data_IF_307682749724
#
_entry.id   IF_307682749724
#
_cell.length_a   1.000
_cell.length_b   1.000
_cell.length_c   1.000
_cell.angle_alpha   90.00
_cell.angle_beta   90.00
_cell.angle_gamma   90.00
#
_symmetry.space_group_name_H-M   'P 1'
#
loop_
_entity.id
_entity.type
_entity.pdbx_description
1 polymer ?
#
# COMPACT_ATOMS: atom_id res chain seq x y z
N UNK A 1 -12.41 -1.24 -15.43
CA UNK A 1 -11.77 -2.67 -15.74
C UNK A 1 -10.92 -3.17 -15.21
N UNK A 2 -9.20 -2.74 -15.66
CA UNK A 2 -8.20 -2.57 -15.32
C UNK A 2 -7.52 -2.45 -14.00
N UNK A 3 -9.04 -1.58 -13.13
CA UNK A 3 -8.61 -0.91 -11.96
C UNK A 3 -8.91 -2.35 -11.17
N UNK A 4 -10.33 -2.84 -11.45
CA UNK A 4 -10.74 -3.82 -10.77
C UNK A 4 -9.70 -5.52 -10.87
N UNK A 5 -9.02 -5.50 -11.58
CA UNK A 5 -8.12 -6.81 -11.64
C UNK A 5 -6.88 -6.07 -11.10
N UNK A 6 -5.67 -4.91 -10.70
CA UNK A 6 -5.31 -4.66 -10.41
C UNK A 6 -5.71 -4.56 -8.54
N UNK A 7 -6.28 -3.68 -7.87
CA UNK A 7 -6.54 -3.40 -6.81
C UNK A 7 -7.34 -4.21 -6.67
N UNK A 8 -7.54 -4.90 -4.74
CA UNK A 8 -8.69 -5.56 -4.12
C UNK A 8 -9.84 -4.76 -3.43
N UNK A 9 -9.26 -3.97 -3.29
CA UNK A 9 -10.29 -2.99 -1.99
C UNK A 9 -10.48 -1.94 -3.42
N UNK A 10 -11.68 -1.62 -3.73
CA UNK A 10 -12.34 -0.26 -4.61
C UNK A 10 -11.93 1.42 -3.91
N UNK A 11 -11.56 1.33 -2.70
CA UNK A 11 -11.01 2.77 -2.54
C UNK A 11 -9.84 3.32 -3.00
N UNK A 12 -8.99 1.87 -3.55
CA UNK A 12 -7.57 2.63 -4.16
C UNK A 12 -7.73 2.82 -6.00
N UNK A 13 -9.05 2.82 -6.18
CA UNK A 13 -9.40 3.54 -7.41
C UNK A 13 -8.88 4.90 -7.77
N UNK A 14 -9.78 5.25 -6.54
CA UNK A 14 -9.08 6.84 -6.51
C UNK A 14 -8.24 7.67 -6.41
N UNK A 15 -6.94 6.60 -5.94
CA UNK A 15 -5.85 7.32 -5.27
C UNK A 15 -4.67 7.59 -6.72
N UNK A 16 -4.79 9.22 -6.43
CA UNK A 16 -3.94 9.84 -7.42
C UNK A 16 -2.84 10.58 -6.96
N UNK A 17 -1.64 11.59 -7.92
CA UNK A 17 -0.89 12.22 -7.12
C UNK A 17 -1.19 13.66 -7.19
N UNK A 18 -2.44 13.87 -7.24
CA UNK A 18 -3.61 15.34 -7.02
C UNK A 18 -3.41 15.67 -5.75
N UNK A 19 -4.35 14.99 -5.29
CA UNK A 19 -4.51 14.66 -3.89
C UNK A 19 -3.54 14.28 -2.84
N UNK A 20 -2.17 14.06 -3.26
CA UNK A 20 -1.01 13.76 -2.46
C UNK A 20 -0.54 15.06 -1.95
N UNK A 21 0.03 14.92 -0.84
CA UNK A 21 0.75 16.06 -0.48
C UNK A 21 2.43 16.09 -0.99
N UNK A 22 2.80 17.39 -1.31
CA UNK A 22 3.86 17.80 -2.03
C UNK A 22 5.23 17.16 -1.49
N UNK A 23 5.29 16.17 -1.71
CA UNK A 23 6.99 15.64 -1.19
C UNK A 23 7.93 15.12 -1.92
N UNK A 24 8.96 15.14 -1.72
CA UNK A 24 10.33 14.67 -2.78
C UNK A 24 9.68 13.07 -3.26
N UNK A 25 9.15 12.35 -2.01
CA UNK A 25 8.89 10.99 -2.85
C UNK A 25 7.74 11.01 -3.67
N UNK A 26 7.12 11.84 -3.32
CA UNK A 26 5.72 12.01 -4.31
C UNK A 26 6.65 12.49 -5.51
N UNK A 27 7.30 13.65 -6.07
CA UNK A 27 7.56 14.12 -7.21
C UNK A 27 8.70 12.73 -7.74
N UNK A 28 9.32 12.25 -6.57
CA UNK A 28 10.13 10.67 -7.42
C UNK A 28 9.27 10.18 -8.15
N UNK A 29 8.37 9.58 -7.48
CA UNK A 29 7.10 8.69 -8.01
C UNK A 29 6.10 9.44 -9.40
N UNK A 30 6.12 10.84 -9.30
CA UNK A 30 5.98 11.25 -10.79
C UNK A 30 7.02 10.61 -11.62
N UNK A 31 7.88 11.30 -11.52
CA UNK A 31 9.02 10.95 -12.40
C UNK A 31 9.21 9.60 -12.77
N UNK A 32 9.18 8.59 -12.26
CA UNK A 32 9.08 7.11 -12.55
C UNK A 32 8.18 6.79 -13.15
N UNK A 33 6.87 7.45 -12.95
CA UNK A 33 5.45 7.19 -14.04
C UNK A 33 5.61 8.04 -15.58
N UNK A 34 6.31 9.15 -15.12
CA UNK A 34 6.62 9.53 -16.52
C UNK A 34 7.52 8.86 -17.29
N UNK A 35 8.86 8.22 -16.79
CA UNK A 35 9.85 7.85 -16.98
C UNK A 35 9.48 6.09 -17.23
N UNK A 36 8.34 5.64 -17.09
CA UNK A 36 8.32 4.35 -17.18
C UNK A 36 9.28 3.38 -18.10
N UNK A 37 8.80 3.91 -19.63
CA UNK A 37 9.83 3.13 -20.19
C UNK A 37 11.30 2.58 -20.11
N UNK A 38 11.76 3.78 -19.88
CA UNK A 38 13.11 3.74 -18.94
C UNK A 38 13.15 3.26 -17.83
N UNK A 39 12.48 3.26 -17.00
CA UNK A 39 12.47 2.18 -15.52
C UNK A 39 12.25 0.92 -15.92
N UNK A 40 11.11 0.26 -17.06
CA UNK A 40 10.54 -0.75 -17.51
C UNK A 40 12.20 -1.52 -17.92
N UNK A 41 13.02 -1.07 -18.89
CA UNK A 41 13.83 -1.35 -19.40
C UNK A 41 15.30 -1.84 -18.66
N UNK A 42 14.91 -0.74 -17.79
CA UNK A 42 16.63 -0.83 -16.69
C UNK A 42 15.83 -1.89 -15.47
N UNK A 43 14.74 -2.19 -15.49
CA UNK A 43 14.39 -2.97 -14.57
C UNK A 43 14.10 -2.43 -13.56
N UNK A 44 14.23 -1.28 -12.95
CA UNK A 44 14.15 -0.40 -11.56
C UNK A 44 12.60 -0.80 -11.29
N UNK A 45 12.49 -0.97 -9.89
CA UNK A 45 11.71 -1.03 -9.15
C UNK A 45 11.62 0.14 -7.91
N UNK A 46 10.55 0.61 -7.03
CA UNK A 46 11.05 1.17 -5.81
C UNK A 46 10.79 -0.06 -4.36
N UNK A 47 11.87 0.16 -3.46
CA UNK A 47 11.25 0.09 -2.12
C UNK A 47 10.99 0.74 -1.15
N UNK A 48 9.39 1.26 -0.77
CA UNK A 48 8.77 2.51 -0.15
C UNK A 48 9.26 1.78 1.09
N UNK A 49 9.83 2.57 1.86
CA UNK A 49 10.24 2.26 3.57
C UNK A 49 9.17 3.64 4.54
N UNK A 50 9.33 2.89 5.62
CA UNK A 50 9.24 3.73 6.79
C UNK A 50 8.17 3.92 7.73
N UNK A 51 7.79 4.66 8.72
CA UNK A 51 7.19 4.71 9.79
C UNK A 51 5.55 4.37 9.07
N UNK A 52 4.59 3.59 9.99
CA UNK A 52 3.55 2.98 9.63
C UNK A 52 2.63 4.77 9.47
N UNK A 53 1.79 4.35 8.47
CA UNK A 53 0.94 5.22 8.16
C UNK A 53 1.22 6.09 7.91
N UNK A 54 2.09 6.71 7.10
CA UNK A 54 3.15 7.99 6.10
C UNK A 54 2.44 7.26 4.75
N UNK A 55 1.70 6.79 3.93
CA UNK A 55 1.37 6.98 3.02
C UNK A 55 1.79 6.15 1.94
N UNK A 56 2.97 4.91 2.58
CA UNK A 56 3.37 3.98 1.42
C UNK A 56 2.44 3.35 0.08
N UNK A 57 1.38 3.07 1.00
CA UNK A 57 0.87 1.98 0.01
C UNK A 57 -0.20 3.58 -0.94
N UNK A 58 -0.47 4.13 -0.29
CA UNK A 58 -0.97 5.49 -1.02
C UNK A 58 -0.09 5.55 -2.54
N UNK A 59 1.78 6.04 -2.18
CA UNK A 59 2.25 6.44 -2.77
C UNK A 59 2.20 5.09 -4.66
N UNK A 60 2.15 3.82 -3.75
CA UNK A 60 2.39 3.14 -4.55
C UNK A 60 0.93 2.86 -5.50
N UNK A 61 -0.17 2.95 -4.97
CA UNK A 61 -1.63 3.09 -5.56
C UNK A 61 -1.64 4.04 -6.61
N UNK A 62 -1.14 5.48 -6.17
CA UNK A 62 -0.90 6.25 -7.31
C UNK A 62 0.25 6.06 -8.52
N UNK A 63 0.82 5.43 -8.30
CA UNK A 63 1.76 4.97 -9.40
C UNK A 63 1.07 3.95 -9.88
N UNK A 64 0.23 3.14 -9.89
CA UNK A 64 -0.50 2.15 -10.23
C UNK A 64 -1.37 2.60 -11.47
N UNK A 65 -2.31 3.45 -10.84
CA UNK A 65 -3.60 4.23 -11.39
C UNK A 65 -2.56 5.08 -12.27
N UNK A 66 -1.88 5.87 -11.90
CA UNK A 66 -1.14 6.30 -13.26
C UNK A 66 -0.73 5.77 -14.31
N UNK A 67 -0.37 4.56 -13.99
CA UNK A 67 0.08 3.45 -15.23
C UNK A 67 -0.71 2.80 -15.81
N UNK A 68 -1.85 2.69 -15.10
CA UNK A 68 -3.10 1.82 -15.87
C UNK A 68 -4.09 2.91 -16.50
N UNK A 69 -3.51 4.33 -16.28
CA UNK A 69 -4.11 5.47 -17.18
C UNK A 69 -3.45 5.31 -18.38
N UNK A 70 -2.47 4.52 -18.22
CA UNK A 70 -1.36 4.41 -19.75
C UNK A 70 -1.45 2.86 -20.62
N UNK A 71 -2.61 1.91 -20.12
CA UNK A 71 -2.60 0.59 -20.86
C UNK A 71 -1.47 -0.50 -19.66
N UNK A 72 -0.64 0.38 -18.99
CA UNK A 72 0.33 -0.24 -18.58
C UNK A 72 -0.47 -1.76 -17.75
N UNK A 73 0.07 -2.99 -18.04
CA UNK A 73 -1.00 -3.99 -16.66
C UNK A 73 0.11 -4.02 -15.27
N UNK A 74 -0.81 -3.87 -14.42
CA UNK A 74 -0.36 -3.36 -13.10
C UNK A 74 -1.29 -4.79 -12.67
N UNK A 75 -0.46 -4.83 -11.19
CA UNK A 75 -1.15 -5.91 -10.33
C UNK A 75 -0.84 -5.43 -8.57
N UNK A 76 -1.27 -5.15 -8.05
CA UNK A 76 -1.27 -4.43 -6.30
C UNK A 76 -2.32 -5.53 -5.41
N UNK A 77 -0.89 -6.50 -4.55
CA UNK A 77 -1.37 -7.13 -3.87
C UNK A 77 -1.01 -7.24 -2.65
N UNK A 78 -0.79 -8.39 -1.96
CA UNK A 78 0.16 -8.38 -0.77
C UNK A 78 0.30 -10.14 -0.17
N UNK A 79 1.19 -10.07 0.38
CA UNK A 79 1.96 -11.48 0.47
C UNK A 79 0.79 -12.44 1.37
N UNK A 80 0.12 -11.80 2.40
CA UNK A 80 -0.78 -12.49 2.82
C UNK A 80 -2.18 -12.78 2.09
N UNK A 81 -2.21 -11.99 1.38
CA UNK A 81 -3.79 -12.36 -0.12
C UNK A 81 -3.02 -13.56 -0.68
N UNK A 82 -2.01 -13.32 -1.31
CA UNK A 82 -1.06 -14.60 -2.24
C UNK A 82 -0.96 -15.89 -1.38
N UNK A 83 -0.67 -15.53 -0.40
CA UNK A 83 -0.65 -17.44 0.93
C UNK A 83 -2.31 -17.87 0.66
N UNK A 84 -2.97 -16.85 1.05
CA UNK A 84 -4.58 -17.29 1.27
C UNK A 84 -4.84 -17.85 -0.37
N UNK A 85 -4.78 -17.30 -1.28
CA UNK A 85 -5.09 -17.77 -2.42
C UNK A 85 -4.73 -18.63 -3.00
N UNK A 86 -3.19 -19.08 -2.83
CA UNK A 86 -2.60 -20.16 -3.02
C UNK A 86 -2.54 -21.22 -2.33
N UNK A 87 -3.48 -21.35 -1.36
CA UNK A 87 -3.27 -22.19 -0.35
C UNK A 87 -4.89 -23.48 -0.59
N UNK A 88 -5.69 -23.29 -1.24
CA UNK A 88 -6.66 -24.10 -2.06
C UNK A 88 -6.16 -24.59 -3.52
N UNK A 89 -4.81 -24.16 -3.80
CA UNK A 89 -4.05 -24.49 -5.30
C UNK A 89 -3.68 -25.68 -5.26
N UNK A 90 -3.98 -26.70 -6.07
CA UNK A 90 -2.93 -27.79 -6.66
C UNK A 90 -1.64 -26.93 -7.31
N UNK A 91 -1.71 -26.81 -8.43
CA UNK A 91 -0.69 -26.47 -9.29
C UNK A 91 -0.44 -24.80 -8.77
N UNK A 92 0.63 -24.23 -7.69
CA UNK A 92 0.85 -23.12 -7.40
C UNK A 92 1.80 -22.31 -8.69
N UNK A 93 2.40 -22.54 -9.46
CA UNK A 93 2.99 -22.44 -10.18
C UNK A 93 2.33 -21.41 -11.30
N UNK A 94 0.99 -21.89 -11.93
CA UNK A 94 0.58 -20.70 -12.51
C UNK A 94 0.06 -19.75 -12.14
N UNK A 95 -0.46 -20.05 -10.96
CA UNK A 95 -0.68 -18.25 -10.12
C UNK A 95 0.71 -17.64 -10.15
N UNK A 96 1.77 -18.07 -9.86
CA UNK A 96 2.92 -17.33 -9.30
C UNK A 96 3.50 -17.01 -10.94
N UNK A 97 3.07 -17.72 -11.96
CA UNK A 97 3.48 -17.27 -12.88
C UNK A 97 2.26 -15.60 -14.19
N UNK A 98 1.31 -16.14 -13.31
CA UNK A 98 0.65 -15.30 -13.33
C UNK A 98 0.71 -13.56 -13.01
N UNK A 99 1.24 -13.72 -11.76
CA UNK A 99 1.83 -12.21 -11.00
C UNK A 99 2.81 -11.97 -12.11
N UNK A 100 3.56 -12.98 -12.55
CA UNK A 100 5.16 -11.98 -12.95
C UNK A 100 4.91 -11.83 -14.22
N UNK A 101 3.85 -11.51 -14.98
CA UNK A 101 3.30 -11.73 -16.32
C UNK A 101 3.12 -9.93 -16.30
N UNK A 102 2.38 -9.21 -14.94
CA UNK A 102 2.00 -8.11 -15.48
C UNK A 102 2.99 -7.21 -15.13
N UNK A 103 3.59 -5.95 -15.95
CA UNK A 103 4.36 -5.23 -16.14
C UNK A 103 5.26 -4.55 -14.91
N UNK A 104 4.15 -4.40 -13.77
CA UNK A 104 4.41 -3.88 -12.13
C UNK A 104 3.54 -4.58 -12.08
N UNK A 105 4.88 -5.50 -11.02
CA UNK A 105 4.08 -6.02 -9.40
C UNK A 105 4.32 -4.86 -8.59
N UNK A 106 3.02 -4.91 -7.69
CA UNK A 106 3.30 -4.11 -6.48
C UNK A 106 3.11 -5.00 -5.07
N UNK A 107 3.64 -5.62 -4.26
CA UNK A 107 3.58 -6.13 -3.16
C UNK A 107 3.73 -5.16 -2.06
N UNK A 108 2.57 -4.97 -1.38
CA UNK A 108 2.36 -4.09 0.04
C UNK A 108 2.71 -4.76 1.35
N UNK A 109 3.30 -4.37 2.19
CA UNK A 109 3.24 -4.46 3.27
C UNK A 109 4.33 -5.89 3.74
N UNK A 110 5.63 -5.82 3.24
CA UNK A 110 6.37 -6.79 3.44
C UNK A 110 6.88 -6.84 4.85
N UNK A 111 6.81 -7.99 5.15
CA UNK A 111 7.06 -8.16 6.81
C UNK A 111 6.05 -8.43 7.79
N UNK A 112 4.77 -8.45 7.57
CA UNK A 112 3.33 -8.59 7.76
C UNK A 112 3.08 -9.87 7.79
N UNK A 113 3.30 -10.68 6.68
CA UNK A 113 2.97 -12.13 6.60
C UNK A 113 3.69 -13.04 7.61
N UNK A 114 2.67 -14.11 7.42
CA UNK A 114 2.66 -15.27 8.48
C UNK A 114 3.89 -15.60 9.00
N UNK A 115 4.61 -16.04 10.08
CA UNK A 115 5.89 -16.51 10.04
C UNK A 115 6.09 -17.94 10.48
N UNK A 116 5.98 -19.03 8.92
CA UNK A 116 5.63 -20.05 8.74
C UNK A 116 6.67 -20.43 7.73
N UNK A 117 7.47 -21.81 7.59
CA UNK A 117 7.98 -21.72 6.31
C UNK A 117 7.37 -22.20 5.22
N UNK A 118 6.33 -22.11 5.52
CA UNK A 118 5.09 -22.61 3.88
C UNK A 118 5.17 -21.21 3.34
N UNK A 119 4.72 -20.24 4.37
CA UNK A 119 4.47 -18.78 3.85
C UNK A 119 5.81 -18.18 3.05
N UNK A 120 6.67 -18.69 4.17
CA UNK A 120 7.95 -17.96 3.52
C UNK A 120 8.30 -18.38 2.48
N UNK A 121 8.52 -19.80 2.01
CA UNK A 121 8.10 -20.31 0.77
C UNK A 121 7.68 -19.98 -0.27
N UNK A 122 6.13 -19.61 0.25
CA UNK A 122 5.63 -18.92 -1.14
C UNK A 122 6.35 -17.26 -1.27
N UNK A 123 6.40 -16.55 -0.42
CA UNK A 123 7.17 -15.37 -0.27
C UNK A 123 8.63 -14.93 -1.53
N UNK A 124 9.25 -16.34 -1.42
CA UNK A 124 10.36 -16.49 -2.05
C UNK A 124 10.30 -16.62 -3.45
N UNK A 125 9.31 -18.06 -3.51
CA UNK A 125 9.20 -17.92 -4.66
C UNK A 125 8.23 -17.29 -5.53
N UNK A 126 7.68 -16.43 -4.94
CA UNK A 126 7.00 -15.00 -5.53
C UNK A 126 8.21 -14.42 -6.11
N UNK A 127 9.20 -13.81 -5.65
CA UNK A 127 9.81 -12.87 -4.90
C UNK A 127 11.22 -13.49 -6.34
N UNK A 128 11.19 -14.95 -6.42
CA UNK A 128 12.12 -15.17 -6.90
C UNK A 128 11.89 -15.35 -8.76
N UNK A 129 10.93 -15.63 -8.77
CA UNK A 129 10.07 -15.51 -10.47
C UNK A 129 9.84 -13.88 -10.49
N UNK A 130 9.50 -12.90 -9.55
CA UNK A 130 9.89 -11.81 -10.50
C UNK A 130 11.01 -11.15 -10.68
N UNK A 131 12.45 -12.01 -9.67
CA UNK A 131 13.66 -11.67 -10.21
C UNK A 131 13.95 -11.86 -11.35
N UNK A 132 13.33 -12.96 -11.58
CA UNK A 132 14.49 -13.59 -13.38
C UNK A 132 13.13 -13.51 -14.07
N UNK A 133 12.34 -12.78 -14.06
CA UNK A 133 11.17 -12.04 -15.29
C UNK A 133 11.97 -10.67 -15.49
N UNK A 134 12.36 -10.52 -14.88
CA UNK A 134 12.98 -8.81 -15.17
C UNK A 134 12.44 -7.79 -15.17
N UNK A 135 11.14 -8.15 -14.55
CA UNK A 135 10.08 -7.07 -14.61
C UNK A 135 9.99 -5.93 -13.63
N UNK A 136 9.80 -4.28 -13.33
CA UNK A 136 10.22 -3.61 -12.08
C UNK A 136 9.26 -4.20 -10.70
N UNK A 137 9.93 -4.23 -9.95
CA UNK A 137 8.99 -4.71 -8.32
C UNK A 137 8.69 -3.05 -7.51
N UNK A 138 7.39 -3.06 -7.11
CA UNK A 138 7.36 -2.38 -5.96
C UNK A 138 6.78 -2.70 -5.27
N UNK A 139 7.77 -2.57 -3.80
CA UNK A 139 7.68 -3.08 -2.31
C UNK A 139 7.18 -1.87 -1.66
N UNK A 140 6.56 -2.22 -0.72
CA UNK A 140 5.89 -1.11 0.58
C UNK A 140 6.47 -2.30 1.61
N UNK A 141 7.27 -1.31 3.13
CA UNK A 141 7.71 -2.60 4.39
C UNK A 141 7.64 -0.93 5.18
N UNK A 142 7.40 -1.71 6.20
CA UNK A 142 7.63 -0.38 7.86
C UNK A 142 9.28 -1.25 8.25
N UNK A 143 9.49 -2.39 7.46
CA UNK A 143 10.98 -2.38 8.44
C UNK A 143 12.12 -1.84 7.80
N UNK A 144 12.70 -0.91 8.61
CA UNK A 144 14.12 -0.41 8.74
C UNK A 144 15.36 -1.15 7.80
N UNK A 145 15.30 -0.41 6.41
CA UNK A 145 16.56 -0.86 5.72
C UNK A 145 17.25 -1.97 6.03
N UNK A 146 18.44 -1.20 7.16
CA UNK A 146 18.77 -2.27 8.14
C UNK A 146 18.63 -2.93 8.70
N UNK A 147 17.67 -3.62 8.88
CA UNK A 147 17.26 -4.53 9.24
C UNK A 147 17.04 -5.55 8.14
N UNK A 148 16.51 -5.38 7.03
CA UNK A 148 16.70 -6.11 6.02
C UNK A 148 17.77 -6.25 5.46
N UNK A 149 19.22 -5.78 5.63
CA UNK A 149 20.32 -6.14 5.35
C UNK A 149 21.21 -6.95 6.44
N UNK A 150 20.57 -6.73 7.48
CA UNK A 150 21.11 -7.20 8.76
C UNK A 150 20.61 -8.56 9.22
N UNK A 151 19.39 -8.97 8.55
CA UNK A 151 18.74 -10.46 8.16
C UNK A 151 19.73 -11.30 8.77
N UNK A 152 19.47 -12.49 9.51
CA UNK A 152 19.94 -13.11 9.85
C UNK A 152 19.53 -14.83 9.59
N UNK A 153 18.12 -14.85 9.72
CA UNK A 153 17.81 -16.03 8.37
C UNK A 153 18.09 -16.09 7.18
N UNK A 154 18.71 -17.42 7.18
CA UNK A 154 19.39 -17.32 5.20
C UNK A 154 18.39 -17.07 4.32
N UNK A 155 17.03 -17.93 5.06
CA UNK A 155 15.93 -17.66 3.75
C UNK A 155 15.44 -16.44 3.58
N UNK A 156 14.87 -15.45 4.61
CA UNK A 156 14.33 -14.36 4.39
C UNK A 156 15.59 -13.63 4.02
N UNK A 157 17.18 -13.62 4.10
CA UNK A 157 18.01 -12.37 3.86
C UNK A 157 18.09 -13.21 1.86
N UNK A 158 17.68 -14.25 1.45
CA UNK A 158 17.48 -14.18 0.46
C UNK A 158 16.63 -13.52 -0.55
N UNK A 159 15.35 -13.59 -0.35
CA UNK A 159 14.20 -12.37 -0.47
C UNK A 159 14.41 -11.15 -0.24
N UNK A 160 15.35 -10.89 0.74
CA UNK A 160 15.38 -9.35 0.85
C UNK A 160 16.62 -8.54 -0.10
N UNK A 161 17.58 -9.99 -0.14
CA UNK A 161 18.93 -9.18 -0.96
C UNK A 161 18.68 -9.36 -2.54
N UNK A 162 17.34 -9.84 -3.16
CA UNK A 162 16.85 -9.59 -4.58
C UNK A 162 15.67 -8.27 -4.40
N UNK A 163 15.20 -8.41 -3.53
CA UNK A 163 14.08 -6.98 -3.69
C UNK A 163 15.50 -5.67 -3.26
N UNK A 164 16.29 -5.84 -2.79
CA UNK A 164 17.36 -4.42 -2.62
C UNK A 164 17.94 -4.66 -3.74
N UNK A 165 18.10 -5.49 -4.82
CA UNK A 165 18.65 -5.19 -6.08
C UNK A 165 18.04 -4.91 -7.30
N UNK A 166 16.51 -5.38 -7.07
CA UNK A 166 15.71 -4.87 -7.99
C UNK A 166 14.76 -3.75 -7.19
N UNK A 167 15.16 -3.17 -6.55
CA UNK A 167 14.24 -1.83 -5.89
C UNK A 167 15.20 -0.68 -5.68
N UNK A 168 14.74 0.31 -5.46
CA UNK A 168 15.83 1.57 -4.77
C UNK A 168 14.94 1.79 -3.44
N UNK A 169 15.95 1.76 -2.97
CA UNK A 169 14.91 2.36 -1.56
C UNK A 169 14.66 3.76 -0.86
N UNK A 170 13.53 4.04 -1.17
CA UNK A 170 12.92 5.60 -1.06
C UNK A 170 11.97 5.72 0.16
N UNK A 171 12.45 7.02 1.14
CA UNK A 171 12.02 6.51 2.91
C UNK A 171 10.86 7.58 2.35
N UNK A 172 9.59 7.10 2.96
CA UNK A 172 8.53 7.83 3.25
C UNK A 172 8.49 8.02 4.50
N UNK A 173 8.73 9.28 4.78
CA UNK A 173 8.64 10.16 6.34
C UNK A 173 7.42 10.52 6.58
N UNK A 174 7.09 11.36 7.58
CA UNK A 174 6.30 12.32 7.95
C UNK A 174 5.17 12.02 9.18
N UNK A 175 4.22 12.76 9.26
CA UNK A 175 3.28 12.52 10.08
C UNK A 175 2.41 11.20 9.50
N UNK A 176 1.94 10.72 10.61
CA UNK A 176 0.46 9.65 10.10
C UNK A 176 -0.82 10.00 9.68
N UNK A 177 -0.98 10.11 8.38
CA UNK A 177 -2.56 10.14 8.35
C UNK A 177 -3.45 9.48 8.45
N UNK A 178 -3.19 8.11 9.18
CA UNK A 178 -4.44 7.63 9.92
C UNK A 178 -4.28 8.43 11.25
N UNK A 179 -3.72 8.66 11.69
CA UNK A 179 -3.48 9.67 13.15
C UNK A 179 -4.02 10.82 12.85
N UNK A 180 -3.69 11.34 11.92
CA UNK A 180 -4.64 12.66 11.98
C UNK A 180 -6.36 13.09 11.27
N UNK A 181 -6.59 11.42 10.28
CA UNK A 181 -8.12 11.54 10.07
C UNK A 181 -8.56 11.13 11.56
N UNK A 182 -8.26 10.30 12.15
CA UNK A 182 -8.43 9.62 13.46
C UNK A 182 -9.04 11.05 14.26
N UNK A 183 -8.09 11.65 14.40
CA UNK A 183 -8.12 13.18 15.43
C UNK A 183 -9.38 13.75 14.78
N UNK A 184 -9.50 13.98 12.87
CA UNK A 184 -10.30 14.97 12.37
C UNK A 184 -11.53 14.55 12.84
N UNK A 185 -11.93 13.11 12.15
CA UNK A 185 -13.27 12.19 12.85
C UNK A 185 -13.86 12.75 14.44
N UNK A 186 -12.72 12.45 15.20
CA UNK A 186 -13.13 12.64 16.83
C UNK A 186 -13.57 13.95 17.00
N UNK A 187 -12.95 15.10 16.53
CA UNK A 187 -13.07 16.86 16.07
C UNK A 187 -14.48 17.17 15.70
N UNK A 188 -14.80 16.74 14.66
CA UNK A 188 -16.24 16.21 13.83
C UNK A 188 -17.38 15.70 14.78
N UNK A 189 -17.80 14.80 15.38
CA UNK A 189 -18.17 13.85 16.70
C UNK A 189 -18.33 15.05 17.89
N UNK A 190 -17.28 15.43 18.58
CA UNK A 190 -17.61 16.30 19.92
C UNK A 190 -18.41 17.37 19.35
N UNK A 191 -17.81 17.99 18.02
CA UNK A 191 -18.82 19.34 17.53
C UNK A 191 -20.35 18.49 17.32
N UNK A 192 -20.53 17.44 16.60
CA UNK A 192 -21.67 16.89 16.80
C UNK A 192 -22.64 16.42 17.82
N UNK A 193 -22.14 16.32 19.33
CA UNK A 193 -22.37 15.84 20.16
C UNK A 193 -23.09 17.04 20.78
N UNK A 194 -21.89 18.21 20.95
CA UNK A 194 -22.62 19.44 21.51
C UNK A 194 -23.21 20.01 20.71
N UNK A 195 -23.65 20.15 19.37
CA UNK A 195 -24.80 20.18 19.12
C UNK A 195 -25.94 19.80 19.35
N UNK A 196 -25.92 18.45 19.40
CA UNK A 196 -27.21 18.00 19.71
C UNK A 196 -27.53 18.46 21.12
N UNK A 197 -26.90 18.49 22.27
CA UNK A 197 -26.79 18.86 23.70
C UNK A 197 -27.99 20.05 23.54
N UNK A 198 -27.32 20.76 23.01
CA UNK A 198 -27.67 22.22 23.09
C UNK A 198 -29.10 22.63 22.84
N UNK A 199 -29.43 21.89 21.56
CA UNK A 199 -30.56 21.48 20.48
C UNK A 199 -31.57 21.01 21.68
N UNK A 200 -31.61 19.93 22.91
CA UNK A 200 -32.11 19.05 23.87
C UNK A 200 -32.11 20.30 24.89
N UNK A 201 -31.81 20.96 25.12
CA UNK A 201 -31.81 21.94 26.38
C UNK A 201 -32.30 23.13 25.89
N UNK A 202 -32.36 23.38 24.82
CA UNK A 202 -33.33 25.18 24.23
C UNK A 202 -34.59 24.30 24.40
N UNK A 203 -35.34 22.52 23.99
CA UNK A 203 -36.25 21.82 23.43
C UNK A 203 -37.20 22.47 25.13
N UNK A 204 -36.14 21.98 25.80
CA UNK A 204 -36.59 21.79 27.39
C UNK A 204 -37.10 23.00 27.84
N UNK A 205 -36.22 23.96 27.04
CA UNK A 205 -36.85 25.24 27.94
C UNK A 205 -38.20 25.81 27.23
N UNK A 206 -38.14 25.51 26.09
CA UNK A 206 -39.34 25.77 25.84
C UNK A 206 -40.42 24.80 25.76
N UNK A 207 -40.35 23.57 26.28
CA UNK A 207 -41.68 23.04 26.81
C UNK A 207 -41.86 23.41 28.48
N UNK A 208 -41.31 23.81 29.03
CA UNK A 208 -41.25 23.71 30.47
C UNK A 208 -41.31 26.66 30.39
N UNK A 209 -41.17 26.66 29.48
CA UNK A 209 -42.02 27.97 29.50
C UNK A 209 -43.34 28.21 28.96
N UNK A 210 -43.88 27.43 29.08
CA UNK A 210 -45.33 27.60 28.36
C UNK A 210 -46.53 26.76 29.71
N UNK A 211 -45.60 27.09 30.83
CA UNK A 211 -46.62 27.07 32.05
C UNK A 211 -46.90 27.99 33.07
N UNK A 212 -46.90 29.28 32.72
CA UNK A 212 -48.01 30.25 33.68
C UNK A 212 -48.37 31.18 32.93
N UNK A 213 -49.96 30.49 33.34
CA UNK A 213 -51.04 31.50 33.47
C UNK A 213 -51.97 30.41 33.80
#
# INVERSE_FOLDING_TARGET
RNRKICFEEPRMYDWNFELAEKTTTIEKAKEYTANWNDMKKNHIGFLLWGPIGTGKSYIAGCIANALLNREITVKMTNFNTIIDDMFPLEDKTEYINALARYELLILDDLGTERNSEYALGIVFSVIDRRYRSGRPLIVTTNLPIKQLKEETNIEKKRIYDRILEMCVPLYVGGSSYRSDIAHEKMGKMKTFFATAESSQAENIIEQTGTKTI
#
